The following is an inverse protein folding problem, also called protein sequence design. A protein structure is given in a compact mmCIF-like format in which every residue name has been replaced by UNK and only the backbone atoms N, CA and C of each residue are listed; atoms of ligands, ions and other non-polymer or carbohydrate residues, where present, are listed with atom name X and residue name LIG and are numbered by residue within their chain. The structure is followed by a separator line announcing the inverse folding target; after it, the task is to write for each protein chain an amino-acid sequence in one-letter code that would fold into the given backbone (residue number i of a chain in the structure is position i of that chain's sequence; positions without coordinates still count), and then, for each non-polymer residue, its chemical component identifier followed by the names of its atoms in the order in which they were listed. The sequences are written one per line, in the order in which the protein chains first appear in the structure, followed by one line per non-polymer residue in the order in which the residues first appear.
data_IF_910558305443
#
_entry.id   IF_910558305443
#
_cell.length_a   1.000
_cell.length_b   1.000
_cell.length_c   1.000
_cell.angle_alpha   90.00
_cell.angle_beta   90.00
_cell.angle_gamma   90.00
#
_symmetry.space_group_name_H-M   'P 1'
#
loop_
_entity.id
_entity.type
_entity.pdbx_description
1 polymer ?
#
# COMPACT_ATOMS: atom_id res chain seq x y z
N UNK A 1 22.30 -11.74 -3.29
CA UNK A 1 22.31 -11.81 -5.08
C UNK A 1 20.92 -12.01 -5.58
N UNK A 2 21.43 -10.01 -6.05
CA UNK A 2 20.44 -9.33 -5.65
C UNK A 2 19.19 -9.05 -6.86
N UNK A 3 20.17 -9.41 -8.15
CA UNK A 3 19.11 -8.73 -9.38
C UNK A 3 19.74 -9.69 -10.45
N UNK A 4 18.27 -10.75 -11.15
CA UNK A 4 18.60 -11.10 -12.34
C UNK A 4 18.13 -10.60 -13.54
N UNK A 5 19.42 -9.98 -14.69
CA UNK A 5 18.80 -9.82 -15.41
C UNK A 5 18.96 -10.62 -17.00
N UNK A 6 17.79 -10.59 -17.64
CA UNK A 6 17.86 -11.57 -18.55
C UNK A 6 18.24 -10.72 -19.86
N UNK A 7 18.42 -11.46 -20.95
CA UNK A 7 19.37 -10.75 -22.26
C UNK A 7 18.82 -9.91 -23.11
N UNK A 8 17.49 -9.36 -22.72
CA UNK A 8 16.01 -8.38 -22.99
C UNK A 8 16.23 -6.98 -22.20
N UNK A 9 17.27 -7.23 -20.89
CA UNK A 9 17.30 -6.03 -20.41
C UNK A 9 16.53 -6.20 -19.14
N UNK A 10 15.92 -7.19 -18.92
CA UNK A 10 14.32 -7.58 -17.86
C UNK A 10 15.16 -7.63 -16.90
N UNK A 11 14.88 -6.94 -15.59
CA UNK A 11 15.30 -6.83 -14.72
C UNK A 11 14.30 -7.55 -13.30
N UNK A 12 14.44 -8.43 -12.85
CA UNK A 12 13.33 -9.68 -12.39
C UNK A 12 14.55 -9.32 -11.01
N UNK A 13 13.84 -10.18 -9.86
CA UNK A 13 14.70 -10.78 -8.56
C UNK A 13 14.30 -12.03 -8.33
N UNK A 14 15.32 -12.34 -7.40
CA UNK A 14 14.60 -14.22 -6.85
C UNK A 14 13.99 -13.74 -5.90
N UNK A 15 13.53 -15.16 -5.21
CA UNK A 15 12.77 -15.45 -3.91
C UNK A 15 13.51 -15.11 -2.60
N UNK A 16 13.21 -13.83 -2.18
CA UNK A 16 13.23 -13.81 -0.73
C UNK A 16 12.50 -14.81 -0.05
N UNK A 17 13.29 -15.46 0.61
CA UNK A 17 12.75 -16.89 1.49
C UNK A 17 13.23 -16.76 3.31
N UNK A 18 12.39 -17.25 3.41
CA UNK A 18 11.83 -17.04 5.22
C UNK A 18 11.60 -18.18 5.94
N UNK A 19 12.76 -18.62 6.72
CA UNK A 19 12.36 -20.38 7.37
C UNK A 19 11.38 -20.02 8.08
N UNK A 20 10.63 -21.03 8.41
CA UNK A 20 9.63 -21.21 9.24
C UNK A 20 8.29 -20.30 9.38
N UNK A 21 7.88 -19.94 9.77
CA UNK A 21 6.48 -18.97 10.05
C UNK A 21 5.32 -19.24 8.56
N UNK A 22 5.35 -20.98 8.48
CA UNK A 22 4.51 -20.99 7.51
C UNK A 22 3.32 -20.88 8.25
N UNK A 23 1.65 -20.32 7.03
CA UNK A 23 0.74 -20.81 7.37
C UNK A 23 0.27 -22.22 8.06
N UNK A 24 -1.05 -22.65 8.99
CA UNK A 24 -1.32 -23.95 8.90
C UNK A 24 -1.86 -24.20 7.96
N UNK A 25 -1.70 -25.75 7.78
CA UNK A 25 -2.23 -26.64 6.54
C UNK A 25 -1.19 -25.66 5.06
N UNK A 26 -0.52 -25.40 5.27
CA UNK A 26 0.55 -24.78 4.03
C UNK A 26 0.79 -25.93 3.22
N UNK A 27 0.68 -25.75 1.49
CA UNK A 27 1.20 -27.10 0.91
C UNK A 27 2.55 -26.75 -0.04
N UNK A 28 3.51 -27.87 -0.03
CA UNK A 28 4.64 -27.18 -1.48
C UNK A 28 4.06 -26.82 -2.65
N UNK A 29 4.40 -25.45 -3.11
CA UNK A 29 4.39 -25.02 -4.71
C UNK A 29 4.83 -26.36 -5.38
N UNK A 30 6.22 -27.07 -4.96
CA UNK A 30 6.44 -27.82 -5.82
C UNK A 30 5.41 -29.50 -5.86
N UNK A 31 5.63 -29.63 -4.28
CA UNK A 31 5.03 -31.15 -4.29
C UNK A 31 3.55 -31.45 -3.94
N UNK A 32 2.70 -30.34 -4.24
CA UNK A 32 1.39 -30.16 -2.76
C UNK A 32 1.26 -30.58 -1.78
N UNK A 33 2.21 -30.95 -1.72
CA UNK A 33 2.16 -31.83 0.07
C UNK A 33 2.25 -31.01 1.15
N UNK A 34 1.70 -30.90 2.45
CA UNK A 34 1.58 -30.42 3.45
C UNK A 34 3.09 -29.76 4.13
N UNK A 35 4.02 -28.85 4.18
CA UNK A 35 5.25 -28.35 4.83
C UNK A 35 4.93 -26.84 5.85
N UNK A 36 6.00 -27.24 6.50
CA UNK A 36 5.81 -26.17 7.59
C UNK A 36 5.97 -27.43 9.06
N UNK A 37 6.18 -27.20 10.13
CA UNK A 37 6.16 -27.63 11.53
C UNK A 37 5.75 -26.45 12.71
N UNK A 38 4.83 -27.44 13.70
CA UNK A 38 4.69 -26.40 14.84
C UNK A 38 5.53 -27.17 16.02
N UNK A 39 6.06 -27.64 15.85
CA UNK A 39 7.62 -27.76 16.78
C UNK A 39 8.36 -27.29 16.22
N UNK A 40 9.04 -26.85 15.23
CA UNK A 40 10.16 -26.03 15.19
C UNK A 40 10.06 -25.33 13.52
N UNK A 41 11.20 -24.50 13.23
CA UNK A 41 10.96 -23.84 12.50
C UNK A 41 11.63 -25.07 10.95
N UNK A 42 11.08 -25.45 9.82
CA UNK A 42 11.46 -25.52 9.10
C UNK A 42 10.58 -24.87 7.72
N UNK A 43 11.08 -25.67 6.40
CA UNK A 43 10.84 -25.15 5.34
C UNK A 43 10.56 -23.43 5.35
N UNK A 44 10.73 -23.18 3.90
CA UNK A 44 11.04 -21.97 3.12
C UNK A 44 9.34 -20.96 2.90
N UNK A 45 8.87 -19.89 3.32
CA UNK A 45 8.09 -19.01 3.10
C UNK A 45 8.57 -17.70 1.82
N UNK A 46 8.09 -17.54 0.66
CA UNK A 46 9.15 -16.65 -0.05
C UNK A 46 7.97 -15.31 0.80
N UNK A 47 8.80 -13.92 1.00
CA UNK A 47 8.27 -13.09 1.26
C UNK A 47 7.14 -11.80 0.62
N UNK A 48 7.60 -12.05 -0.61
CA UNK A 48 6.53 -12.01 -2.18
C UNK A 48 5.80 -11.99 -2.38
N UNK A 49 5.73 -13.09 -2.85
CA UNK A 49 4.61 -14.47 -3.63
C UNK A 49 4.26 -15.18 -2.54
N UNK A 50 4.39 -15.58 -1.27
CA UNK A 50 4.43 -15.96 -0.58
C UNK A 50 3.87 -17.68 -0.75
N UNK A 51 4.52 -17.91 -1.84
CA UNK A 51 5.02 -19.74 -1.97
C UNK A 51 5.65 -20.42 -0.85
N UNK A 52 5.03 -21.27 -0.43
CA UNK A 52 5.70 -22.13 0.70
C UNK A 52 6.18 -23.65 -0.17
N UNK A 53 7.59 -24.02 0.37
CA UNK A 53 8.80 -25.22 -0.38
C UNK A 53 9.15 -25.69 0.77
N UNK A 54 8.87 -26.93 0.40
CA UNK A 54 9.87 -27.48 1.79
C UNK A 54 11.59 -27.22 1.45
N UNK A 55 12.10 -27.93 2.38
CA UNK A 55 13.58 -27.33 2.20
C UNK A 55 14.67 -28.71 1.27
N UNK A 56 14.16 -29.47 0.86
CA UNK A 56 14.25 -30.01 -0.30
C UNK A 56 13.59 -30.29 -1.70
N UNK A 57 12.55 -29.46 -1.79
CA UNK A 57 11.86 -29.10 -2.90
C UNK A 57 12.58 -27.81 -3.32
N UNK A 58 13.17 -27.31 -2.70
CA UNK A 58 13.40 -25.21 -3.14
C UNK A 58 14.21 -25.67 -4.11
N UNK A 59 15.12 -26.12 -4.61
CA UNK A 59 15.96 -26.25 -5.75
C UNK A 59 15.42 -26.93 -6.14
N UNK A 60 13.85 -27.11 -6.80
CA UNK A 60 13.36 -27.40 -7.97
C UNK A 60 12.33 -26.35 -7.99
N UNK A 61 12.56 -25.46 -7.09
CA UNK A 61 11.65 -24.25 -7.45
C UNK A 61 11.95 -23.02 -8.60
N UNK A 62 10.63 -22.52 -9.31
CA UNK A 62 11.15 -21.61 -9.98
C UNK A 62 12.61 -20.09 -9.32
N UNK A 63 13.48 -19.65 -9.74
CA UNK A 63 14.20 -18.99 -9.61
C UNK A 63 13.85 -17.52 -9.03
N UNK A 64 13.08 -17.04 -10.29
CA UNK A 64 12.27 -15.58 -10.26
C UNK A 64 11.32 -15.82 -9.40
N UNK A 65 11.38 -14.41 -8.57
CA UNK A 65 9.92 -14.52 -7.84
C UNK A 65 8.88 -13.53 -8.93
N UNK A 66 7.50 -14.11 -8.74
CA UNK A 66 6.90 -13.57 -9.32
C UNK A 66 5.71 -12.31 -9.01
N UNK A 67 6.29 -12.15 -7.97
CA UNK A 67 6.02 -10.92 -6.53
C UNK A 67 4.36 -11.32 -6.26
N UNK A 68 3.78 -12.31 -6.57
CA UNK A 68 2.18 -12.94 -6.17
C UNK A 68 0.76 -12.05 -6.37
N UNK A 69 -0.09 -12.31 -5.82
CA UNK A 69 -1.02 -11.78 -6.21
C UNK A 69 -1.21 -10.39 -6.33
N UNK A 70 -0.67 -9.60 -5.53
CA UNK A 70 -0.51 -8.03 -5.63
C UNK A 70 0.32 -7.69 -6.14
N UNK A 71 1.29 -8.21 -7.69
CA UNK A 71 2.21 -8.06 -8.22
C UNK A 71 2.25 -6.32 -8.94
N UNK A 72 1.07 -6.06 -9.42
CA UNK A 72 1.28 -5.01 -9.85
C UNK A 72 1.05 -3.72 -9.23
N UNK A 73 0.34 -4.28 -8.01
CA UNK A 73 0.21 -3.09 -6.81
C UNK A 73 1.51 -2.52 -5.70
N UNK A 74 2.64 -3.75 -5.76
CA UNK A 74 4.12 -3.89 -5.48
C UNK A 74 4.88 -3.08 -6.27
N UNK A 75 5.59 -2.29 -5.57
CA UNK A 75 7.01 -1.54 -6.05
C UNK A 75 7.98 -2.37 -5.39
N UNK A 76 8.85 -3.57 -6.59
CA UNK A 76 9.56 -4.56 -6.20
C UNK A 76 11.10 -3.50 -5.52
N UNK A 77 11.42 -4.00 -4.34
CA UNK A 77 12.86 -3.54 -4.00
C UNK A 77 13.44 -3.30 -5.25
N UNK A 78 14.02 -3.98 -6.01
CA UNK A 78 14.93 -3.89 -6.98
C UNK A 78 14.39 -2.71 -7.87
N UNK A 79 13.23 -2.03 -7.99
CA UNK A 79 12.60 -0.79 -8.72
C UNK A 79 13.23 0.36 -7.47
N UNK A 80 13.63 0.31 -6.46
CA UNK A 80 14.02 1.46 -5.54
C UNK A 80 15.63 1.53 -5.15
N UNK A 81 16.10 2.63 -5.88
CA UNK A 81 17.37 2.40 -6.27
C UNK A 81 18.30 3.47 -4.78
N UNK A 82 17.25 4.52 -5.51
CA UNK A 82 18.08 5.90 -4.29
C UNK A 82 16.94 6.67 -4.12
N UNK A 83 17.29 7.98 -3.48
CA UNK A 83 16.29 8.88 -2.94
C UNK A 83 17.18 10.43 -3.69
N UNK A 84 16.47 10.72 -4.56
CA UNK A 84 16.82 11.87 -5.70
C UNK A 84 17.00 13.11 -5.47
N UNK A 85 17.81 13.99 -6.07
CA UNK A 85 17.60 15.02 -5.11
C UNK A 85 16.69 16.18 -4.83
N UNK A 86 15.68 15.74 -5.63
CA UNK A 86 14.47 16.20 -5.62
C UNK A 86 13.04 15.75 -4.47
N UNK A 87 13.63 15.00 -3.98
CA UNK A 87 13.13 14.01 -2.36
C UNK A 87 12.13 12.69 -3.10
N UNK A 88 12.51 12.31 -4.63
CA UNK A 88 11.85 10.93 -5.33
C UNK A 88 12.71 10.12 -5.18
N UNK A 89 11.92 8.99 -5.25
CA UNK A 89 12.56 7.78 -5.31
C UNK A 89 12.94 7.50 -6.88
N UNK A 90 14.20 7.34 -7.00
CA UNK A 90 14.68 7.12 -8.20
C UNK A 90 14.36 5.74 -8.59
N UNK A 91 13.41 5.26 -9.46
CA UNK A 91 12.51 4.28 -9.62
C UNK A 91 12.75 3.87 -11.08
N UNK A 92 13.18 2.59 -11.80
CA UNK A 92 12.58 1.98 -13.15
C UNK A 92 11.28 1.92 -12.87
N UNK A 93 10.29 2.36 -13.77
CA UNK A 93 8.92 1.53 -13.43
C UNK A 93 8.96 0.29 -14.43
N UNK A 94 8.53 -1.26 -13.40
CA UNK A 94 8.48 -2.46 -13.79
C UNK A 94 6.94 -2.16 -15.25
N UNK A 95 7.22 -2.98 -16.29
CA UNK A 95 6.09 -2.89 -17.03
C UNK A 95 4.73 -3.65 -16.17
N UNK A 96 3.92 -3.03 -16.64
CA UNK A 96 2.25 -3.43 -16.56
C UNK A 96 2.45 -3.59 -14.75
N UNK A 97 2.77 -2.49 -14.30
CA UNK A 97 2.54 -2.14 -13.13
C UNK A 97 1.74 -1.17 -12.77
N UNK A 98 0.84 -1.25 -11.72
CA UNK A 98 0.16 0.50 -10.99
C UNK A 98 0.34 0.32 -9.37
N UNK A 99 1.59 0.98 -9.38
CA UNK A 99 1.89 1.28 -7.94
C UNK A 99 0.60 1.95 -7.03
N UNK A 100 1.20 1.02 -6.00
CA UNK A 100 -0.07 1.65 -4.61
C UNK A 100 0.96 2.35 -3.87
N UNK A 101 0.67 3.40 -3.50
CA UNK A 101 1.11 4.00 -1.79
C UNK A 101 0.02 3.83 -1.37
N UNK A 102 0.19 3.50 0.15
CA UNK A 102 -0.63 3.63 1.18
C UNK A 102 -0.49 4.52 1.99
N UNK A 103 -1.64 5.23 2.76
CA UNK A 103 -1.89 6.18 4.08
C UNK A 103 -2.57 4.99 4.53
N UNK A 104 -1.66 4.78 6.14
CA UNK A 104 -2.71 4.21 6.98
C UNK A 104 -2.40 5.66 8.55
N UNK A 105 -3.71 5.92 9.09
CA UNK A 105 -4.09 6.72 10.23
C UNK A 105 -4.02 5.78 11.25
N UNK A 106 -2.65 5.40 12.03
CA UNK A 106 -2.68 4.43 12.89
C UNK A 106 -3.46 4.26 14.53
N UNK A 107 -3.99 6.31 14.64
CA UNK A 107 -5.03 6.35 15.65
C UNK A 107 -6.09 6.22 15.37
N UNK A 108 -6.86 5.84 14.16
CA UNK A 108 -8.43 5.17 13.80
C UNK A 108 -8.98 4.45 14.26
N UNK A 109 -10.02 4.35 14.61
CA UNK A 109 -10.60 2.77 15.15
C UNK A 109 -10.07 2.31 16.04
N UNK A 110 -10.21 2.66 16.86
CA UNK A 110 -9.67 2.95 18.61
C UNK A 110 -8.47 2.11 18.23
N UNK A 111 -7.38 2.62 17.83
CA UNK A 111 -5.89 1.77 17.28
C UNK A 111 -5.92 0.71 16.61
N UNK A 112 -7.03 0.32 15.89
CA UNK A 112 -6.90 -0.83 15.14
C UNK A 112 -6.19 -0.52 13.79
N UNK A 113 -5.58 0.94 13.48
CA UNK A 113 -4.93 1.66 11.92
C UNK A 113 -3.96 0.45 12.67
N UNK A 114 -3.05 0.60 13.98
CA UNK A 114 -1.90 0.14 13.72
C UNK A 114 -1.68 -1.29 13.18
N UNK A 115 -3.11 -2.38 13.41
CA UNK A 115 -2.71 -3.57 12.82
C UNK A 115 -3.00 -3.61 11.25
N UNK A 116 -4.21 -2.89 10.81
CA UNK A 116 -3.95 -2.60 8.80
C UNK A 116 -2.59 -2.02 8.45
N UNK A 117 -1.87 -1.10 9.36
CA UNK A 117 -0.31 -0.63 8.89
C UNK A 117 0.24 -1.86 8.71
N UNK A 118 0.43 -2.48 9.80
CA UNK A 118 1.69 -4.11 10.03
C UNK A 118 0.91 -4.99 8.74
N UNK A 119 -0.36 -4.85 8.81
CA UNK A 119 -1.02 -5.98 7.51
C UNK A 119 -0.61 -5.74 6.67
N UNK A 120 -0.70 -4.33 5.74
CA UNK A 120 -0.05 -3.35 4.66
C UNK A 120 1.48 -3.70 4.01
N UNK A 121 2.30 -3.47 5.60
CA UNK A 121 3.44 -3.81 5.74
C UNK A 121 4.02 -5.40 5.09
N UNK A 122 3.20 -5.90 5.23
CA UNK A 122 3.44 -7.43 5.24
C UNK A 122 3.24 -7.65 3.41
N UNK A 123 1.60 -6.91 3.27
CA UNK A 123 1.85 -7.57 2.02
C UNK A 123 2.39 -6.49 0.52
N UNK A 124 2.30 -5.26 0.90
CA UNK A 124 3.59 -4.70 0.30
C UNK A 124 4.69 -4.40 0.54
N UNK A 125 5.83 -3.81 -0.67
CA UNK A 125 7.08 -2.85 -0.23
C UNK A 125 6.35 -2.23 1.30
N UNK A 126 7.50 -2.31 2.04
CA UNK A 126 6.98 -1.26 3.16
C UNK A 126 7.49 0.68 2.90
N UNK A 127 8.47 0.46 2.04
CA UNK A 127 8.40 1.76 1.11
C UNK A 127 7.50 2.69 0.71
N UNK A 128 6.07 1.84 0.59
CA UNK A 128 5.13 2.21 0.08
C UNK A 128 3.46 2.41 0.98
N UNK A 129 4.04 2.41 2.50
CA UNK A 129 2.98 1.80 3.42
C UNK A 129 3.52 2.99 4.43
N UNK A 130 2.82 4.20 4.85
CA UNK A 130 3.13 5.31 5.14
C UNK A 130 2.13 5.49 6.45
N UNK A 131 2.56 6.00 7.50
CA UNK A 131 1.62 6.31 9.27
C UNK A 131 1.56 7.85 9.19
N UNK A 132 0.05 7.71 8.70
CA UNK A 132 -0.51 9.75 8.40
C UNK A 132 -0.28 10.25 9.92
N UNK A 133 -0.06 9.87 10.65
CA UNK A 133 0.09 10.67 12.38
C UNK A 133 1.53 10.31 12.24
N UNK A 134 2.51 9.98 11.84
CA UNK A 134 3.95 10.16 12.25
C UNK A 134 4.56 10.93 10.88
N UNK A 135 4.54 10.93 9.86
CA UNK A 135 5.23 11.27 8.93
C UNK A 135 4.16 12.33 7.60
N UNK A 136 2.97 12.14 8.24
CA UNK A 136 2.00 13.12 7.31
C UNK A 136 2.36 12.65 5.82
N UNK A 137 1.12 13.20 4.75
CA UNK A 137 1.13 12.85 3.17
C UNK A 137 2.15 13.20 2.90
N UNK A 138 2.93 14.13 3.33
CA UNK A 138 3.99 14.67 2.50
C UNK A 138 4.83 14.16 2.08
N UNK A 139 5.77 13.56 2.94
CA UNK A 139 7.28 12.37 2.53
C UNK A 139 6.52 10.89 1.37
N UNK A 140 5.48 10.70 1.70
CA UNK A 140 5.00 9.47 0.51
C UNK A 140 4.83 10.19 -0.16
N UNK A 141 3.92 11.28 -0.88
CA UNK A 141 3.56 11.87 -2.08
C UNK A 141 4.35 11.99 -2.89
N UNK A 142 5.88 12.90 -2.07
CA UNK A 142 6.93 13.37 -2.80
C UNK A 142 7.66 12.04 -3.41
N UNK A 143 7.85 11.27 -2.70
CA UNK A 143 8.58 9.57 -2.94
C UNK A 143 8.36 8.91 -4.04
N UNK A 144 6.90 9.24 -4.21
CA UNK A 144 6.27 8.55 -5.44
C UNK A 144 5.97 9.22 -7.02
N UNK A 145 6.34 10.91 -6.69
CA UNK A 145 5.77 11.42 -7.79
C UNK A 145 6.37 11.29 -9.24
N UNK A 146 7.17 10.54 -9.13
CA UNK A 146 8.05 9.28 -10.32
C UNK A 146 7.29 8.33 -11.08
N UNK A 147 5.75 7.94 -10.08
CA UNK A 147 5.75 6.96 -10.77
C UNK A 147 4.00 7.58 -11.08
N UNK A 148 4.19 7.92 -12.33
CA UNK A 148 2.95 8.51 -12.99
C UNK A 148 2.29 7.28 -14.33
N UNK A 149 1.17 7.50 -14.47
CA UNK A 149 0.30 7.06 -12.85
C UNK A 149 0.72 5.75 -11.99
N UNK A 150 -0.33 6.44 -10.51
CA UNK A 150 -0.06 5.74 -9.72
C UNK A 150 -1.66 5.74 -8.83
N UNK A 151 -1.80 4.70 -8.09
CA UNK A 151 -2.69 4.80 -6.87
C UNK A 151 -2.81 5.36 -5.33
N UNK A 152 -3.47 6.10 -4.47
CA UNK A 152 -3.13 5.93 -3.12
C UNK A 152 -4.12 5.34 -2.83
N UNK A 153 -4.09 4.68 -1.78
CA UNK A 153 -5.17 3.92 -0.60
C UNK A 153 -4.99 4.81 0.60
N UNK A 154 -6.21 5.56 0.99
CA UNK A 154 -6.41 6.30 2.53
C UNK A 154 -7.35 5.10 3.39
N UNK A 155 -6.54 4.62 4.37
CA UNK A 155 -7.05 4.11 5.74
C UNK A 155 -7.49 4.69 6.67
N UNK A 156 -8.56 5.52 6.35
CA UNK A 156 -9.31 6.53 7.27
C UNK A 156 -10.78 6.64 7.12
N UNK A 157 -10.67 7.78 8.20
CA UNK A 157 -12.26 8.28 7.94
C UNK A 157 -11.77 9.62 6.88
N UNK A 158 -12.95 10.20 6.60
CA UNK A 158 -12.89 11.51 5.76
C UNK A 158 -11.93 12.84 6.24
N UNK A 159 -12.39 13.05 7.40
CA UNK A 159 -10.54 13.97 7.95
C UNK A 159 -9.36 14.16 7.12
N UNK A 160 -8.90 12.35 7.62
CA UNK A 160 -7.46 12.50 6.72
C UNK A 160 -7.74 12.05 5.49
N UNK A 161 -8.64 11.61 4.72
CA UNK A 161 -8.73 11.87 3.96
C UNK A 161 -8.88 13.12 2.84
N UNK A 162 -9.29 14.42 3.16
CA UNK A 162 -9.74 15.36 3.13
C UNK A 162 -8.01 15.88 3.50
N UNK A 163 -7.27 15.78 4.61
CA UNK A 163 -6.03 15.78 4.42
C UNK A 163 -4.83 15.31 3.43
N UNK A 164 -4.87 14.34 2.88
CA UNK A 164 -3.90 13.72 2.06
C UNK A 164 -4.57 14.66 0.67
N UNK A 165 -5.80 14.71 0.30
CA UNK A 165 -6.65 15.37 -0.67
C UNK A 165 -5.72 16.78 -1.21
N UNK A 166 -5.93 17.65 0.35
CA UNK A 166 -5.24 19.00 0.10
C UNK A 166 -3.88 18.79 -0.32
N UNK A 167 -2.47 17.75 0.41
CA UNK A 167 -1.38 17.40 -0.16
C UNK A 167 -1.41 17.51 -1.44
N UNK A 168 -2.20 16.51 -2.44
CA UNK A 168 -2.14 16.14 -3.88
C UNK A 168 -2.23 17.41 -4.23
N UNK A 169 -3.54 18.35 -3.93
CA UNK A 169 -3.45 19.74 -4.33
C UNK A 169 -2.25 20.39 -4.21
N UNK A 170 -1.90 20.81 -3.03
CA UNK A 170 -0.40 21.74 -2.80
C UNK A 170 0.80 21.17 -4.15
N UNK A 171 0.70 19.59 -4.31
CA UNK A 171 2.00 19.24 -4.71
C UNK A 171 1.56 19.16 -6.34
N UNK A 172 0.56 19.55 -6.75
CA UNK A 172 -0.29 19.78 -8.48
C UNK A 172 0.14 18.32 -8.86
N UNK A 173 -0.66 17.37 -8.01
CA UNK A 173 -0.66 15.46 -8.81
C UNK A 173 -2.25 15.06 -9.24
N UNK A 174 -2.81 16.06 -8.97
CA UNK A 174 -4.42 15.66 -9.25
C UNK A 174 -4.87 14.70 -10.87
N UNK A 175 -3.59 15.06 -11.54
CA UNK A 175 -3.61 14.64 -12.98
C UNK A 175 -3.13 13.00 -13.14
N UNK A 176 -1.73 12.94 -11.64
CA UNK A 176 -1.42 11.75 -11.76
C UNK A 176 -1.73 10.42 -10.76
N UNK A 177 -2.24 10.60 -9.90
CA UNK A 177 -3.00 9.62 -9.47
C UNK A 177 -4.57 9.33 -8.57
N UNK A 178 -4.28 8.43 -8.52
CA UNK A 178 -6.01 7.91 -8.45
C UNK A 178 -6.54 7.76 -6.59
N UNK A 179 -7.39 7.91 -6.02
CA UNK A 179 -7.14 8.00 -4.57
C UNK A 179 -8.53 6.86 -4.23
N UNK A 180 -8.47 6.26 -3.54
CA UNK A 180 -9.28 5.63 -2.96
C UNK A 180 -9.68 5.17 -1.84
N UNK A 181 -10.47 4.68 -0.68
CA UNK A 181 -10.59 5.19 0.11
C UNK A 181 -11.28 3.68 1.12
N UNK A 182 -10.46 3.43 2.30
CA UNK A 182 -10.52 1.76 2.94
C UNK A 182 -11.03 2.91 4.27
N UNK A 183 -12.33 2.38 4.53
CA UNK A 183 -13.08 3.03 5.93
C UNK A 183 -12.69 2.74 7.25
N UNK A 184 -11.86 3.31 8.07
CA UNK A 184 -11.10 2.70 8.81
C UNK A 184 -12.10 4.15 10.49
N UNK A 185 -12.63 3.50 11.29
CA UNK A 185 -13.11 4.25 12.35
C UNK A 185 -14.69 4.95 11.81
N UNK A 186 -14.61 6.29 12.64
CA UNK A 186 -15.93 7.14 12.63
C UNK A 186 -15.51 8.13 11.28
N UNK A 187 -17.07 8.60 10.77
CA UNK A 187 -16.90 9.48 9.76
C UNK A 187 -16.37 8.77 8.22
N UNK A 188 -16.80 7.92 7.61
CA UNK A 188 -16.78 7.38 6.33
C UNK A 188 -17.87 7.81 5.18
N UNK A 189 -18.30 8.90 5.22
CA UNK A 189 -19.67 8.99 4.41
C UNK A 189 -18.88 9.08 2.34
N UNK A 190 -17.27 9.69 2.28
CA UNK A 190 -16.88 9.39 0.73
C UNK A 190 -16.82 7.85 1.03
N UNK A 191 -16.35 7.15 1.93
CA UNK A 191 -16.47 5.67 1.72
C UNK A 191 -17.61 5.24 1.15
N UNK A 192 -18.79 5.14 2.12
CA UNK A 192 -20.28 4.92 1.92
C UNK A 192 -20.76 5.31 0.23
N UNK A 193 -20.42 6.67 0.01
CA UNK A 193 -20.71 7.26 -1.68
C UNK A 193 -19.78 6.81 -2.44
N UNK A 194 -18.90 5.90 -2.49
CA UNK A 194 -18.02 5.75 -3.62
C UNK A 194 -18.67 3.80 -3.24
N UNK A 195 -19.11 3.59 -2.51
CA UNK A 195 -19.09 2.44 -2.38
C UNK A 195 -18.25 1.01 -1.36
N UNK A 196 -17.38 1.82 -1.03
CA UNK A 196 -16.40 0.83 0.04
C UNK A 196 -17.26 0.21 1.38
N UNK A 197 -18.27 0.73 1.52
CA UNK A 197 -18.74 0.22 2.92
C UNK A 197 -18.91 1.61 4.20
N UNK A 198 -19.21 0.85 4.86
CA UNK A 198 -19.18 1.96 6.51
C UNK A 198 -17.99 1.82 7.40
N UNK A 199 -17.39 0.59 7.59
CA UNK A 199 -15.92 0.34 8.52
C UNK A 199 -15.64 -0.72 7.60
N UNK A 200 -14.29 -1.17 7.85
CA UNK A 200 -13.48 -2.42 7.72
C UNK A 200 -12.96 -2.54 8.86
N UNK A 201 -13.02 -3.54 9.82
CA UNK A 201 -12.99 -3.90 11.67
C UNK A 201 -12.00 -5.06 11.15
N UNK A 202 -11.87 -5.56 10.00
CA UNK A 202 -10.73 -6.48 10.27
C UNK A 202 -9.83 -6.58 8.81
N UNK A 203 -8.45 -6.78 9.60
CA UNK A 203 -7.07 -6.49 8.36
C UNK A 203 -7.25 -7.86 7.92
N UNK A 204 -7.39 -8.84 7.88
CA UNK A 204 -8.02 -10.70 7.35
C UNK A 204 -8.10 -10.09 5.81
N UNK A 205 -9.26 -9.62 5.50
CA UNK A 205 -9.59 -8.88 4.54
C UNK A 205 -8.96 -7.91 3.45
N UNK A 206 -7.74 -7.75 3.82
CA UNK A 206 -7.01 -6.86 2.92
C UNK A 206 -6.27 -7.40 1.63
N UNK A 207 -6.00 -8.52 1.60
CA UNK A 207 -5.97 -9.39 -0.03
C UNK A 207 -6.86 -9.35 -0.43
N UNK A 208 -7.79 -9.48 -0.64
CA UNK A 208 -9.84 -9.36 -1.28
C UNK A 208 -9.75 -8.16 -1.64
N UNK A 209 -9.76 -7.31 -0.36
CA UNK A 209 -9.95 -5.57 -0.79
C UNK A 209 -9.00 -5.32 -1.84
N UNK A 210 -7.66 -5.52 -1.55
CA UNK A 210 -6.22 -5.13 -2.65
C UNK A 210 -6.76 -5.48 -4.33
N UNK A 211 -7.20 -6.85 -4.45
CA UNK A 211 -7.86 -7.45 -5.63
C UNK A 211 -8.99 -6.10 -6.01
N UNK A 212 -10.13 -5.82 -4.95
CA UNK A 212 -11.32 -5.27 -5.56
C UNK A 212 -10.81 -3.61 -5.60
N UNK A 213 -9.93 -3.18 -5.22
CA UNK A 213 -9.33 -1.76 -5.24
C UNK A 213 -8.22 -1.83 -6.87
N UNK A 214 -7.46 -2.83 -7.07
CA UNK A 214 -7.08 -3.06 -8.47
C UNK A 214 -8.06 -3.04 -9.81
N UNK A 215 -9.33 -3.72 -9.41
CA UNK A 215 -10.33 -3.65 -10.38
C UNK A 215 -11.22 -2.66 -10.35
N UNK A 216 -11.04 -1.71 -8.96
CA UNK A 216 -11.85 -0.76 -9.21
C UNK A 216 -11.92 0.85 -10.41
N UNK A 217 -13.19 0.91 -10.71
CA UNK A 217 -13.64 1.75 -11.42
C UNK A 217 -13.62 3.28 -11.02
N UNK A 218 -13.01 4.35 -11.81
CA UNK A 218 -12.25 5.57 -10.64
C UNK A 218 -13.86 6.59 -11.21
N UNK A 219 -14.15 7.45 -10.33
CA UNK A 219 -14.78 8.11 -10.49
C UNK A 219 -14.29 9.99 -10.64
N UNK A 220 -15.16 10.45 -10.91
CA UNK A 220 -14.37 12.47 -10.66
C UNK A 220 -15.02 12.58 -9.65
N UNK A 221 -14.12 13.54 -8.38
CA UNK A 221 -14.77 14.10 -7.30
C UNK A 221 -14.23 15.96 -7.28
N UNK A 222 -15.90 16.28 -7.20
CA UNK A 222 -15.82 17.80 -7.24
C UNK A 222 -14.88 18.35 -5.90
N UNK A 223 -14.11 19.12 -5.92
CA UNK A 223 -13.58 19.34 -4.43
C UNK A 223 -13.80 20.80 -4.77
N UNK A 224 -14.48 20.97 -3.16
CA UNK A 224 -14.27 22.87 -2.76
C UNK A 224 -13.17 23.85 -2.73
N UNK A 225 -12.89 25.03 -2.85
CA UNK A 225 -11.74 25.61 -1.89
C UNK A 225 -12.91 26.90 -1.53
N UNK A 226 -12.88 27.21 -0.02
CA UNK A 226 -13.79 27.77 0.86
C UNK A 226 -12.99 28.96 1.09
N UNK A 227 -13.18 29.93 1.67
CA UNK A 227 -12.54 31.53 2.02
C UNK A 227 -13.44 31.85 2.70
N UNK A 228 -12.85 31.92 3.99
CA UNK A 228 -13.50 32.04 5.05
C UNK A 228 -12.93 34.08 5.87
N UNK A 229 -13.44 35.28 6.27
CA UNK A 229 -13.53 36.25 6.63
C UNK A 229 -13.84 36.78 7.91
N UNK A 230 -13.23 36.71 8.70
CA UNK A 230 -14.06 37.18 10.02
C UNK A 230 -13.82 38.57 9.74
N UNK A 231 -15.20 39.08 10.31
CA UNK A 231 -16.03 40.45 10.04
C UNK A 231 -16.09 41.20 12.08
N UNK A 232 -15.00 41.58 12.22
CA UNK A 232 -15.15 42.64 13.63
C UNK A 232 -16.78 43.21 13.53
N UNK A 233 -17.46 42.60 14.14
CA UNK A 233 -18.38 43.40 14.65
C UNK A 233 -18.11 44.66 15.81
N UNK A 234 -18.29 46.12 15.63
CA UNK A 234 -17.97 46.94 16.50
C UNK A 234 -19.06 46.76 17.60
N UNK A 235 -18.94 46.75 18.53
CA UNK A 235 -19.36 46.64 19.82
C UNK A 235 -19.74 48.37 20.06
N UNK A 236 -20.87 48.62 19.84
CA UNK A 236 -21.54 49.95 20.20
C UNK A 236 -21.29 50.54 20.98
N UNK A 237 -20.64 51.69 21.50
CA UNK A 237 -20.50 52.62 22.80
C UNK A 237 -21.86 52.75 23.09
N UNK A 238 -22.16 51.72 23.95
CA UNK A 238 -23.30 52.17 25.22
C UNK A 238 -23.06 53.87 25.73
N UNK A 239 -23.84 54.48 25.29
CA UNK A 239 -23.79 56.11 25.86
C UNK A 239 -24.41 55.72 27.21
#
# INVERSE_FOLDING_TARGET
KDIIEDKDGTISMPHQWMEGNLPVSAKCAVCDKTCGSVLRLQDWRCLWCRATVHTACRPNHPEVCPLGPSRVSVVPPTALHSIGTDEAWEAIRPQDCSPLLVFVNSKSGDNQGVKFLRRFKQLLNPAQVFDLMETGPSLGLRLFRHFDPFRILVCSGDGSVGWVLSEIDRLHMQTQCQVGVLPLGTGNDLARVLGWGASCDDDTHIPQLLDRYEKASTKILDRWSIMTFERSIPMGSST
#
